data_IF_111150294456
#
_entry.id   IF_111150294456
#
_cell.length_a   1.000
_cell.length_b   1.000
_cell.length_c   1.000
_cell.angle_alpha   90.00
_cell.angle_beta   90.00
_cell.angle_gamma   90.00
#
_symmetry.space_group_name_H-M   'P 1'
#
loop_
_entity.id
_entity.type
_entity.pdbx_description
1 polymer ?
#
# COMPACT_ATOMS: atom_id res chain seq x y z
N UNK A 1 -15.19 -9.59 24.46
CA UNK A 1 -16.16 -9.31 23.62
C UNK A 1 -16.02 -9.92 22.52
N UNK A 2 -17.33 -10.23 22.20
CA UNK A 2 -17.39 -11.36 20.76
C UNK A 2 -17.76 -9.46 19.09
N UNK A 3 -16.78 -9.96 18.28
CA UNK A 3 -17.43 -8.90 17.07
C UNK A 3 -17.38 -10.02 15.96
N UNK A 4 -18.66 -9.27 15.16
CA UNK A 4 -18.67 -10.05 14.12
C UNK A 4 -18.40 -9.04 12.71
N UNK A 5 -17.40 -9.03 12.24
CA UNK A 5 -16.77 -8.37 11.55
C UNK A 5 -17.40 -8.66 9.53
N UNK A 6 -18.12 -7.47 9.35
CA UNK A 6 -18.58 -7.39 7.71
C UNK A 6 -17.77 -6.87 6.80
N UNK A 7 -17.33 -7.87 5.60
CA UNK A 7 -16.18 -7.50 4.80
C UNK A 7 -14.50 -8.01 5.60
N UNK A 8 -14.75 -8.90 5.99
CA UNK A 8 -13.50 -9.24 6.79
C UNK A 8 -12.59 -9.98 6.34
N UNK A 9 -12.66 -10.48 4.67
CA UNK A 9 -11.02 -10.38 3.79
C UNK A 9 -10.71 -9.51 3.36
N UNK A 10 -11.42 -7.81 3.37
CA UNK A 10 -10.21 -7.26 2.59
C UNK A 10 -8.45 -6.64 3.87
N UNK A 11 -8.05 -6.38 2.95
CA UNK A 11 -7.25 -6.10 4.10
C UNK A 11 -6.68 -5.52 5.15
N UNK A 12 -7.30 -4.70 4.96
CA UNK A 12 -7.69 -3.74 6.51
C UNK A 12 -8.29 -4.28 7.57
N UNK A 13 -9.42 -5.02 7.06
CA UNK A 13 -10.88 -5.60 8.19
C UNK A 13 -9.82 -7.09 8.41
N UNK A 14 -9.13 -7.54 7.79
CA UNK A 14 -8.67 -9.16 8.01
C UNK A 14 -7.36 -8.53 8.55
N UNK A 15 -6.63 -7.74 9.13
CA UNK A 15 -5.29 -7.35 9.65
C UNK A 15 -6.08 -6.79 11.16
N UNK A 16 -7.68 -6.11 10.85
CA UNK A 16 -8.21 -5.84 12.34
C UNK A 16 -8.73 -7.13 13.07
N UNK A 17 -8.85 -7.91 12.31
CA UNK A 17 -9.30 -9.46 12.98
C UNK A 17 -8.47 -10.09 13.90
N UNK A 18 -7.05 -9.79 13.14
CA UNK A 18 -6.18 -10.43 13.83
C UNK A 18 -5.65 -9.95 14.86
N UNK A 19 -5.55 -8.84 14.66
CA UNK A 19 -5.75 -7.64 16.41
C UNK A 19 -6.41 -7.59 17.28
N UNK A 20 -7.69 -8.23 17.10
CA UNK A 20 -8.75 -8.54 17.66
C UNK A 20 -8.69 -9.71 18.74
N UNK A 21 -8.17 -10.79 18.00
CA UNK A 21 -8.18 -12.17 18.16
C UNK A 21 -6.64 -12.30 19.29
N UNK A 22 -5.51 -11.69 18.30
CA UNK A 22 -4.57 -11.42 19.27
C UNK A 22 -5.08 -10.55 21.25
N UNK A 23 -5.86 -9.50 20.91
CA UNK A 23 -5.80 -8.78 22.21
C UNK A 23 -6.86 -10.04 22.85
N UNK A 24 -7.41 -10.74 22.57
CA UNK A 24 -8.25 -11.98 23.15
C UNK A 24 -9.63 -11.93 22.83
N UNK A 25 -10.49 -11.15 22.21
CA UNK A 25 -11.78 -11.16 21.50
C UNK A 25 -12.08 -12.03 21.21
N UNK A 26 -13.47 -13.18 20.63
CA UNK A 26 -14.11 -13.41 19.99
C UNK A 26 -14.24 -12.87 18.64
N UNK A 27 -13.77 -13.39 17.26
CA UNK A 27 -13.96 -12.72 15.95
C UNK A 27 -14.74 -14.00 15.22
N UNK A 28 -15.79 -13.65 14.76
CA UNK A 28 -16.26 -14.00 13.46
C UNK A 28 -16.66 -13.15 12.56
N UNK A 29 -16.53 -13.36 11.15
CA UNK A 29 -16.89 -12.36 9.96
C UNK A 29 -17.31 -13.02 8.78
N UNK A 30 -17.77 -12.15 8.05
CA UNK A 30 -18.51 -12.68 6.19
C UNK A 30 -17.51 -11.59 5.74
N UNK A 31 -17.80 -12.50 4.33
CA UNK A 31 -17.55 -11.33 3.33
C UNK A 31 -18.09 -11.83 1.49
N UNK A 32 -18.08 -11.03 0.60
CA UNK A 32 -18.81 -11.97 -0.73
C UNK A 32 -18.20 -13.23 -1.24
N UNK A 33 -16.89 -12.90 -0.99
CA UNK A 33 -15.84 -13.79 -1.69
C UNK A 33 -14.58 -14.73 -0.25
N UNK A 34 -15.14 -15.55 0.25
CA UNK A 34 -13.68 -16.27 1.33
C UNK A 34 -12.59 -17.30 0.51
N UNK A 35 -11.92 -16.94 -0.01
CA UNK A 35 -10.84 -17.80 -0.50
C UNK A 35 -9.52 -17.44 -0.56
N UNK A 36 -8.38 -17.91 -0.66
CA UNK A 36 -6.96 -17.59 -0.02
C UNK A 36 -6.43 -16.56 -1.29
N UNK A 37 -5.70 -15.91 -0.32
CA UNK A 37 -4.62 -16.48 0.61
C UNK A 37 -5.08 -15.93 2.16
N UNK A 38 -6.36 -14.91 1.84
CA UNK A 38 -6.68 -13.94 3.00
C UNK A 38 -7.71 -14.92 4.15
N UNK A 39 -8.27 -15.69 3.74
CA UNK A 39 -9.73 -16.49 4.28
C UNK A 39 -8.12 -18.01 4.98
N UNK A 40 -7.35 -18.49 4.70
CA UNK A 40 -6.33 -19.44 4.92
C UNK A 40 -6.34 -18.87 6.35
N UNK A 41 -5.42 -17.50 6.14
CA UNK A 41 -4.95 -17.18 7.47
C UNK A 41 -5.85 -16.82 8.26
N UNK A 42 -7.37 -16.27 7.99
CA UNK A 42 -8.13 -15.76 9.19
C UNK A 42 -8.13 -16.86 9.89
N UNK A 43 -8.68 -18.30 9.24
CA UNK A 43 -9.01 -19.83 9.27
C UNK A 43 -7.73 -20.33 10.37
N UNK A 44 -6.62 -20.00 9.68
CA UNK A 44 -5.27 -20.28 10.92
C UNK A 44 -5.18 -19.49 11.89
N UNK A 45 -6.08 -18.29 12.53
CA UNK A 45 -5.98 -17.95 13.63
C UNK A 45 -7.46 -17.92 14.63
N UNK A 46 -8.24 -18.91 14.13
CA UNK A 46 -9.50 -19.69 14.75
C UNK A 46 -10.69 -18.29 14.32
N UNK A 47 -10.84 -18.19 13.39
CA UNK A 47 -11.83 -17.02 12.87
C UNK A 47 -12.66 -17.90 12.53
N UNK A 48 -13.89 -17.93 12.49
CA UNK A 48 -15.14 -18.39 11.54
C UNK A 48 -15.48 -17.45 10.81
N UNK A 49 -15.77 -17.74 9.20
CA UNK A 49 -15.75 -17.36 8.36
C UNK A 49 -16.86 -17.46 7.68
N UNK A 50 -17.93 -16.78 7.21
CA UNK A 50 -19.49 -16.86 6.60
C UNK A 50 -19.10 -16.26 5.04
N UNK A 51 -19.36 -16.90 3.95
CA UNK A 51 -19.74 -16.63 2.52
C UNK A 51 -21.07 -15.80 2.66
N UNK A 52 -20.68 -14.24 2.04
CA UNK A 52 -22.40 -13.76 1.88
C UNK A 52 -22.57 -12.63 3.04
N UNK A 53 -23.25 -11.79 3.14
CA UNK A 53 -24.22 -11.36 3.62
C UNK A 53 -25.45 -11.69 4.35
N UNK A 54 -25.76 -12.31 4.49
CA UNK A 54 -27.39 -13.03 4.63
C UNK A 54 -27.73 -12.51 5.93
N UNK A 55 -29.13 -12.32 6.37
CA UNK A 55 -29.94 -11.72 7.35
C UNK A 55 -29.72 -12.84 8.46
N UNK A 56 -29.36 -14.30 8.34
CA UNK A 56 -29.96 -14.93 9.20
C UNK A 56 -28.29 -14.95 10.15
N UNK A 57 -27.35 -14.23 9.49
CA UNK A 57 -26.26 -13.94 10.50
C UNK A 57 -26.40 -13.26 11.47
N UNK A 58 -27.80 -12.23 11.63
CA UNK A 58 -28.09 -11.94 13.04
C UNK A 58 -28.01 -12.48 14.22
N UNK A 59 -28.44 -14.27 13.90
CA UNK A 59 -28.48 -15.09 15.14
C UNK A 59 -27.39 -15.13 15.88
N UNK A 60 -25.90 -14.88 15.01
CA UNK A 60 -24.68 -14.48 15.78
C UNK A 60 -25.06 -14.12 17.08
N UNK A 61 -25.48 -13.16 16.98
CA UNK A 61 -25.72 -12.11 18.57
C UNK A 61 -24.40 -12.01 19.19
N UNK A 62 -23.72 -11.01 18.23
CA UNK A 62 -22.41 -10.20 18.42
C UNK A 62 -22.62 -9.99 19.82
N UNK A 63 -21.54 -8.76 20.30
CA UNK A 63 -22.01 -7.85 21.27
C UNK A 63 -21.76 -6.55 20.20
N UNK A 64 -21.35 -6.54 18.77
CA UNK A 64 -21.49 -5.81 18.40
C UNK A 64 -20.92 -5.61 16.53
N UNK A 65 -21.34 -5.44 15.80
CA UNK A 65 -20.96 -5.82 14.29
C UNK A 65 -20.04 -4.63 13.46
N UNK A 66 -19.05 -4.83 13.54
CA UNK A 66 -17.66 -4.40 12.88
C UNK A 66 -17.99 -4.11 11.06
N UNK A 67 -18.17 -2.86 11.05
CA UNK A 67 -18.58 -2.85 9.13
C UNK A 67 -17.30 -2.39 8.69
N UNK A 68 -16.91 -3.08 7.96
CA UNK A 68 -16.41 -2.87 6.70
C UNK A 68 -16.43 -1.48 5.86
N UNK A 69 -15.93 -1.02 4.96
CA UNK A 69 -15.98 0.12 4.09
C UNK A 69 -16.62 -0.49 2.80
N UNK A 70 -16.41 -1.92 2.25
CA UNK A 70 -17.31 -2.67 0.99
C UNK A 70 -18.54 -2.59 1.28
N UNK A 71 -19.63 -2.53 2.39
CA UNK A 71 -20.48 -2.64 2.35
C UNK A 71 -21.47 -1.31 2.89
N UNK A 72 -22.52 -1.23 1.93
CA UNK A 72 -23.53 -0.11 1.86
C UNK A 72 -24.73 -0.70 1.57
N UNK A 73 -25.95 0.61 1.34
CA UNK A 73 -27.28 0.34 1.41
C UNK A 73 -27.87 0.02 -0.14
N UNK A 74 -26.47 -0.25 -1.05
CA UNK A 74 -26.91 -0.37 -2.22
C UNK A 74 -28.32 -1.22 -2.86
N UNK A 75 -28.83 -1.42 -3.82
CA UNK A 75 -29.70 -2.48 -4.04
C UNK A 75 -29.57 -2.94 -5.58
N UNK A 76 -29.46 -4.36 -5.47
CA UNK A 76 -29.86 -5.30 -6.73
C UNK A 76 -30.71 -4.80 -7.56
N UNK A 77 -30.40 -4.99 -9.30
CA UNK A 77 -31.68 -4.57 -10.35
C UNK A 77 -32.92 -5.41 -9.87
N UNK A 78 -33.00 -6.21 -9.12
CA UNK A 78 -34.50 -7.10 -8.87
C UNK A 78 -34.96 -5.70 -7.51
N UNK A 79 -34.47 -5.00 -6.84
CA UNK A 79 -35.03 -3.91 -5.69
C UNK A 79 -34.17 -4.83 -3.99
N UNK A 80 -33.54 -5.96 -4.21
CA UNK A 80 -32.97 -6.50 -2.73
C UNK A 80 -31.77 -5.61 -2.35
N UNK A 81 -32.02 -5.64 -0.96
CA UNK A 81 -30.54 -5.25 -0.96
C UNK A 81 -29.09 -6.16 -1.06
N UNK A 82 -28.33 -5.54 -1.03
CA UNK A 82 -26.70 -6.19 -1.57
C UNK A 82 -26.44 -6.68 -0.91
N UNK A 83 -26.46 -6.32 0.51
CA UNK A 83 -25.79 -6.20 2.13
C UNK A 83 -27.20 -6.89 2.99
N UNK A 84 -28.28 -8.17 3.03
CA UNK A 84 -28.98 -8.10 3.76
C UNK A 84 -28.94 -8.41 5.32
N UNK A 85 -27.76 -8.39 5.97
CA UNK A 85 -27.39 -8.72 7.00
C UNK A 85 -27.33 -7.11 7.80
N UNK A 86 -27.23 -6.44 6.66
CA UNK A 86 -26.65 -4.78 7.57
C UNK A 86 -28.22 -4.16 7.33
N UNK A 87 -28.91 -4.28 6.46
CA UNK A 87 -30.83 -3.85 6.93
C UNK A 87 -30.96 -4.53 8.24
N UNK A 88 -30.88 -5.83 7.86
CA UNK A 88 -31.32 -6.57 9.18
C UNK A 88 -30.87 -5.87 10.89
N UNK A 89 -29.14 -5.42 10.60
CA UNK A 89 -28.71 -4.94 11.70
C UNK A 89 -29.34 -3.70 12.07
N UNK A 90 -29.71 -2.83 11.56
CA UNK A 90 -30.75 -1.38 10.95
C UNK A 90 -31.77 -1.68 11.85
N UNK A 91 -32.48 -3.02 11.04
CA UNK A 91 -33.98 -3.12 11.75
C UNK A 91 -34.22 -3.21 12.99
N UNK A 92 -33.51 -4.13 13.03
CA UNK A 92 -33.16 -4.90 14.83
C UNK A 92 -32.11 -3.90 15.96
N UNK A 93 -32.52 -2.88 15.29
CA UNK A 93 -30.96 -1.68 16.31
C UNK A 93 -30.37 -2.46 17.16
N UNK A 94 -29.68 -2.99 16.49
CA UNK A 94 -28.29 -4.13 17.11
C UNK A 94 -27.22 -2.90 17.00
N UNK A 95 -26.31 -3.32 17.86
CA UNK A 95 -24.94 -2.21 18.15
C UNK A 95 -24.06 -2.48 16.98
N UNK A 96 -23.41 -1.31 15.95
CA UNK A 96 -22.54 -1.50 15.23
C UNK A 96 -21.83 -0.24 14.86
N UNK A 97 -20.54 -0.54 14.60
CA UNK A 97 -19.50 0.30 14.29
C UNK A 97 -18.51 0.26 13.19
N UNK A 98 -18.03 0.79 12.75
CA UNK A 98 -16.90 0.91 11.49
C UNK A 98 -15.19 0.62 12.45
N UNK A 99 -14.93 -0.17 10.99
CA UNK A 99 -13.55 -0.61 11.47
C UNK A 99 -12.19 -0.05 12.06
N UNK A 100 -12.17 1.34 11.90
CA UNK A 100 -11.50 2.14 12.10
C UNK A 100 -11.68 2.75 13.44
N UNK A 101 -12.85 2.93 13.57
CA UNK A 101 -13.31 3.63 14.89
C UNK A 101 -13.50 2.22 16.30
N UNK A 102 -13.57 0.91 16.10
CA UNK A 102 -13.28 -0.06 16.81
C UNK A 102 -12.11 -0.37 17.06
N UNK A 103 -10.96 -0.18 16.14
CA UNK A 103 -9.55 -0.42 16.26
C UNK A 103 -9.10 0.63 17.13
N UNK A 104 -9.35 2.39 16.52
CA UNK A 104 -9.01 3.53 17.44
C UNK A 104 -9.45 2.88 19.34
N UNK A 105 -10.55 2.16 19.45
CA UNK A 105 -11.05 2.55 20.94
C UNK A 105 -11.02 1.38 21.70
N UNK A 106 -10.53 -0.01 21.40
CA UNK A 106 -9.52 -0.88 21.41
C UNK A 106 -8.27 -1.47 21.40
N UNK A 107 -7.70 -0.67 20.53
CA UNK A 107 -6.68 -1.32 20.25
C UNK A 107 -5.82 -0.26 20.28
N UNK A 108 -5.64 0.76 19.90
CA UNK A 108 -5.19 1.94 19.75
C UNK A 108 -5.13 3.02 21.01
N UNK A 109 -6.22 3.17 21.69
CA UNK A 109 -6.47 3.67 23.31
C UNK A 109 -5.12 3.48 23.77
N UNK A 110 -4.26 4.89 24.33
CA UNK A 110 -3.58 4.33 25.43
C UNK A 110 -1.86 4.30 24.77
N UNK A 111 -2.16 4.43 23.69
CA UNK A 111 -0.49 3.85 22.53
C UNK A 111 -0.24 4.93 22.29
N UNK A 112 1.33 5.35 22.06
CA UNK A 112 1.77 6.25 20.78
C UNK A 112 1.83 5.64 19.61
N UNK A 113 0.19 6.38 18.50
CA UNK A 113 0.40 5.79 17.39
C UNK A 113 1.09 6.91 16.71
N UNK A 114 1.53 5.99 15.74
CA UNK A 114 2.59 6.36 14.61
C UNK A 114 1.87 6.20 13.17
N UNK A 115 1.07 7.08 13.04
CA UNK A 115 0.57 6.83 11.56
C UNK A 115 1.27 7.37 10.17
N UNK A 116 0.96 6.70 8.88
CA UNK A 116 2.02 6.76 8.00
C UNK A 116 0.68 7.41 6.90
N UNK A 117 0.69 8.76 6.12
CA UNK A 117 -0.25 8.91 5.23
C UNK A 117 0.25 9.73 4.38
N UNK A 118 -0.05 9.55 2.87
CA UNK A 118 0.57 9.65 1.54
C UNK A 118 -0.11 9.31 0.71
N UNK A 119 -0.43 9.92 -0.56
CA UNK A 119 -0.69 8.99 -1.92
C UNK A 119 0.23 7.72 -2.20
N UNK A 120 1.30 7.62 -1.72
CA UNK A 120 2.27 6.70 -1.91
C UNK A 120 2.91 6.37 -1.30
N UNK A 121 4.25 5.03 -0.90
CA UNK A 121 4.94 4.76 -0.35
C UNK A 121 3.84 4.69 1.29
N UNK A 122 3.22 4.54 1.68
CA UNK A 122 2.44 4.51 2.73
C UNK A 122 2.53 3.14 3.43
N UNK A 123 2.80 2.03 2.58
CA UNK A 123 3.08 0.54 3.09
C UNK A 123 4.35 0.01 3.32
N UNK A 124 5.09 0.85 2.31
CA UNK A 124 7.06 0.91 2.42
C UNK A 124 7.32 1.26 3.91
N UNK A 125 6.76 2.78 4.02
CA UNK A 125 7.40 3.48 4.94
C UNK A 125 6.56 2.56 6.07
N UNK A 126 5.28 2.29 6.41
CA UNK A 126 4.77 1.89 7.81
C UNK A 126 5.94 0.98 8.04
N UNK A 127 5.91 -0.17 7.16
CA UNK A 127 6.76 -1.24 7.48
C UNK A 127 8.63 -1.07 7.67
N UNK A 128 8.88 -0.51 7.07
CA UNK A 128 9.99 0.67 7.51
C UNK A 128 10.05 0.93 9.00
N UNK A 129 9.39 1.77 9.20
CA UNK A 129 9.11 2.13 10.32
C UNK A 129 8.57 1.27 11.51
N UNK A 130 8.16 0.02 11.63
CA UNK A 130 7.57 -0.83 12.35
C UNK A 130 9.23 -1.43 12.41
N UNK A 131 9.84 -1.87 11.29
CA UNK A 131 10.54 -2.68 11.68
C UNK A 131 12.02 -1.82 12.65
N UNK A 132 12.19 -0.50 12.19
CA UNK A 132 13.01 0.92 12.81
C UNK A 132 12.93 0.24 14.32
N UNK A 133 11.37 0.56 14.73
CA UNK A 133 10.98 0.52 16.49
C UNK A 133 11.17 -1.23 16.57
N UNK A 134 11.13 -2.16 15.87
CA UNK A 134 11.73 -3.11 16.47
C UNK A 134 13.05 -3.88 16.45
N UNK A 135 14.07 -3.17 16.20
CA UNK A 135 15.24 -3.62 15.81
C UNK A 135 15.88 -2.11 16.93
N UNK A 136 14.92 -0.96 17.02
CA UNK A 136 15.11 -0.27 18.51
C UNK A 136 14.57 -0.67 19.52
N UNK A 137 14.35 -1.74 19.82
CA UNK A 137 13.55 -2.74 20.95
C UNK A 137 12.60 -1.68 21.52
N UNK A 138 11.50 -1.37 20.63
CA UNK A 138 10.45 -0.28 20.89
C UNK A 138 9.46 -1.84 20.66
N UNK A 139 9.30 -3.42 20.20
CA UNK A 139 8.65 -4.00 20.34
C UNK A 139 6.94 -3.30 19.92
N UNK A 140 6.99 -2.86 18.57
CA UNK A 140 5.58 -1.97 18.03
C UNK A 140 4.58 -3.08 18.03
N UNK A 141 3.35 -2.46 18.55
CA UNK A 141 2.31 -3.02 17.48
C UNK A 141 2.25 -2.46 16.21
N UNK A 142 1.59 -2.86 15.00
CA UNK A 142 1.40 -2.05 13.53
C UNK A 142 0.03 -3.01 13.00
N UNK A 143 -0.49 -2.30 11.99
CA UNK A 143 -1.27 -2.63 10.53
C UNK A 143 -0.98 -2.07 9.53
N UNK A 144 -0.50 -2.90 8.58
CA UNK A 144 -0.04 -2.62 7.74
C UNK A 144 -1.10 -3.09 6.25
N UNK A 145 -1.24 -2.35 5.04
CA UNK A 145 -1.83 -2.78 3.74
C UNK A 145 -1.64 -3.85 2.71
N UNK A 146 -0.17 -4.60 3.49
CA UNK A 146 0.75 -5.91 2.83
C UNK A 146 1.76 -6.10 3.63
N UNK A 147 2.63 -7.57 3.17
CA UNK A 147 3.40 -8.04 4.08
C UNK A 147 4.51 -8.05 4.19
N UNK A 148 5.00 -7.38 5.21
CA UNK A 148 6.03 -6.91 5.36
C UNK A 148 7.51 -8.31 5.25
N UNK A 149 8.42 -8.56 4.77
CA UNK A 149 8.82 -10.03 4.80
C UNK A 149 9.98 -10.25 5.72
N UNK A 150 10.14 -9.25 6.76
CA UNK A 150 10.95 -9.04 7.75
C UNK A 150 9.84 -9.67 9.39
N UNK A 151 8.73 -9.45 8.73
CA UNK A 151 7.52 -9.83 10.00
C UNK A 151 6.66 -11.16 9.62
N UNK A 152 6.29 -11.21 8.28
CA UNK A 152 5.50 -12.37 7.80
C UNK A 152 3.78 -12.52 7.92
N UNK A 153 3.51 -11.43 8.44
CA UNK A 153 2.23 -10.79 8.72
C UNK A 153 1.81 -9.23 8.61
N UNK A 154 1.04 -9.33 8.26
CA UNK A 154 0.13 -7.77 8.02
C UNK A 154 -0.28 -7.08 8.98
N UNK A 155 -0.27 -7.45 10.54
CA UNK A 155 -0.69 -6.87 12.04
C UNK A 155 -0.29 -7.43 12.99
N UNK A 156 -0.42 -7.45 13.44
CA UNK A 156 0.83 -7.42 15.13
C UNK A 156 -0.04 -6.50 16.43
N UNK A 157 -0.17 -7.26 17.41
CA UNK A 157 -0.73 -6.10 18.69
C UNK A 157 0.55 -5.61 19.34
N UNK A 158 2.00 -6.01 19.49
CA UNK A 158 2.95 -6.22 19.96
C UNK A 158 2.92 -5.58 21.47
N UNK A 159 3.70 -5.91 22.14
CA UNK A 159 4.18 -6.15 23.69
C UNK A 159 4.22 -3.90 24.05
N UNK A 160 4.98 -3.54 23.12
CA UNK A 160 5.00 -2.10 23.19
C UNK A 160 4.34 -0.98 23.35
N UNK A 161 4.68 0.16 23.78
CA UNK A 161 3.58 1.74 24.17
C UNK A 161 3.43 2.10 22.38
N UNK A 162 4.60 1.72 21.54
CA UNK A 162 4.10 2.32 19.95
C UNK A 162 3.32 1.35 19.61
N UNK A 163 2.57 2.33 18.27
CA UNK A 163 1.54 1.44 17.25
C UNK A 163 1.81 2.43 15.73
N UNK A 164 2.32 1.29 15.08
CA UNK A 164 2.35 2.05 13.58
C UNK A 164 1.36 1.20 12.46
N UNK A 165 0.74 2.67 11.90
CA UNK A 165 -0.66 2.07 11.29
C UNK A 165 -0.58 2.78 10.04
N UNK A 166 -0.83 1.97 8.67
CA UNK A 166 -0.79 2.58 7.33
C UNK A 166 -2.30 3.23 8.03
N UNK A 167 -1.80 5.05 7.17
CA UNK A 167 -3.25 6.27 7.48
C UNK A 167 -3.47 6.33 5.97
N UNK A 168 -4.71 5.69 5.58
CA UNK A 168 -5.68 5.32 4.63
C UNK A 168 -6.06 6.78 4.42
N UNK A 169 -6.53 7.60 3.44
CA UNK A 169 -7.39 8.50 3.31
C UNK A 169 -8.87 7.75 2.49
N UNK A 170 -8.97 6.84 2.66
CA UNK A 170 -10.33 6.32 2.29
C UNK A 170 -11.52 6.63 3.34
N UNK A 171 -12.62 6.75 2.88
CA UNK A 171 -13.75 6.99 3.79
C UNK A 171 -14.20 5.42 4.54
N UNK A 172 -14.22 5.65 5.44
CA UNK A 172 -14.45 4.98 7.02
C UNK A 172 -15.65 3.99 6.78
N UNK A 173 -16.55 4.03 6.14
CA UNK A 173 -17.87 3.18 6.23
C UNK A 173 -18.97 3.73 5.46
N UNK A 174 -19.91 3.42 4.87
CA UNK A 174 -21.45 4.28 4.34
C UNK A 174 -21.81 5.45 5.28
N UNK A 175 -22.06 4.91 6.29
CA UNK A 175 -22.13 5.67 7.59
C UNK A 175 -21.84 6.81 8.03
N UNK A 176 -19.94 6.79 7.50
CA UNK A 176 -18.68 7.74 8.22
C UNK A 176 -17.94 7.95 7.06
N UNK A 177 -18.49 9.02 6.62
CA UNK A 177 -17.55 9.32 5.20
C UNK A 177 -16.13 10.15 5.31
N UNK A 178 -16.08 10.15 6.59
CA UNK A 178 -14.54 10.90 6.97
C UNK A 178 -13.36 9.48 6.81
N UNK A 179 -12.14 10.04 6.27
CA UNK A 179 -11.23 9.30 6.21
C UNK A 179 -10.83 8.49 7.39
N UNK A 180 -10.29 7.49 6.91
CA UNK A 180 -10.19 6.44 7.95
C UNK A 180 -8.93 7.06 9.28
N UNK A 181 -8.16 7.29 8.15
CA UNK A 181 -6.98 8.10 9.50
C UNK A 181 -7.45 8.73 10.43
N UNK A 182 -9.01 9.85 10.57
CA UNK A 182 -9.37 10.96 11.56
C UNK A 182 -8.88 9.97 12.70
N UNK A 183 -9.97 8.87 12.99
CA UNK A 183 -10.06 7.62 13.90
C UNK A 183 -8.88 7.33 15.20
N UNK A 184 -7.77 7.34 13.66
CA UNK A 184 -6.68 6.98 14.95
C UNK A 184 -5.69 7.63 15.87
N UNK A 185 -5.99 8.75 15.36
CA UNK A 185 -5.51 10.14 16.38
C UNK A 185 -3.93 9.92 17.01
N UNK A 186 -3.04 10.12 15.94
CA UNK A 186 -1.84 9.74 16.14
C UNK A 186 -0.61 10.49 17.13
N UNK A 187 -0.04 10.48 17.42
CA UNK A 187 0.82 11.10 18.19
C UNK A 187 2.04 11.76 17.17
N UNK A 188 2.58 10.76 16.37
CA UNK A 188 3.67 10.94 15.53
C UNK A 188 2.32 10.54 14.37
N UNK A 189 2.61 11.48 12.81
CA UNK A 189 1.80 11.54 11.68
C UNK A 189 3.22 11.86 10.34
N UNK A 190 3.41 10.96 9.52
CA UNK A 190 4.17 11.03 8.58
C UNK A 190 3.45 11.36 7.16
N UNK A 191 3.12 12.81 6.88
CA UNK A 191 2.86 13.06 5.54
C UNK A 191 3.81 12.81 4.27
N UNK A 192 3.77 11.89 3.86
CA UNK A 192 5.06 11.61 2.80
C UNK A 192 4.95 12.22 1.57
N UNK A 193 3.62 12.36 0.94
CA UNK A 193 3.36 12.79 -0.57
C UNK A 193 1.78 12.77 -1.01
N UNK A 194 1.28 13.85 -1.30
CA UNK A 194 0.06 14.09 -1.70
C UNK A 194 -0.16 14.33 -3.16
N UNK A 195 -1.13 13.60 -4.24
CA UNK A 195 -1.43 13.63 -5.31
C UNK A 195 -2.44 13.04 -5.67
N UNK A 196 -3.79 13.33 -6.42
CA UNK A 196 -5.03 13.36 -6.92
C UNK A 196 -5.24 11.74 -7.14
N UNK A 197 -5.78 11.17 -6.67
CA UNK A 197 -5.91 9.67 -6.34
C UNK A 197 -7.41 9.23 -6.27
N UNK A 198 -7.79 8.04 -5.78
CA UNK A 198 -9.44 7.73 -5.59
C UNK A 198 -10.11 8.79 -5.70
N UNK A 199 -10.60 8.75 -7.59
CA UNK A 199 -11.31 9.80 -8.17
C UNK A 199 -13.10 9.09 -8.27
N UNK A 200 -13.04 7.71 -7.48
CA UNK A 200 -14.29 7.30 -7.18
C UNK A 200 -15.07 7.90 -6.21
N UNK A 201 -14.03 8.89 -4.94
CA UNK A 201 -14.39 9.24 -3.75
C UNK A 201 -13.96 10.84 -3.59
N UNK A 202 -13.48 11.44 -4.44
CA UNK A 202 -12.78 12.45 -4.05
C UNK A 202 -12.56 13.54 -5.94
N UNK A 203 -13.47 14.89 -5.77
CA UNK A 203 -13.23 15.30 -7.18
C UNK A 203 -12.46 15.63 -7.58
N UNK A 204 -11.51 16.77 -6.13
CA UNK A 204 -10.10 17.36 -6.89
C UNK A 204 -9.35 16.75 -5.65
N UNK A 205 -7.77 17.48 -6.11
CA UNK A 205 -6.65 17.44 -4.92
C UNK A 205 -7.28 18.29 -3.78
N UNK A 206 -7.87 19.07 -3.86
CA UNK A 206 -8.40 20.26 -2.45
C UNK A 206 -9.29 19.07 -1.59
N UNK A 207 -9.93 18.40 -2.06
CA UNK A 207 -10.89 17.59 -1.17
C UNK A 207 -10.34 16.52 -0.24
N UNK A 208 -8.54 16.49 -1.37
CA UNK A 208 -7.95 15.37 -0.50
C UNK A 208 -7.15 16.10 0.56
N UNK A 209 -6.84 17.33 0.18
CA UNK A 209 -5.85 17.88 1.31
C UNK A 209 -6.80 18.14 2.03
N UNK A 210 -8.05 18.50 2.40
CA UNK A 210 -9.23 19.00 3.29
C UNK A 210 -9.14 17.76 4.07
N UNK A 211 -9.17 16.44 3.87
CA UNK A 211 -9.26 15.32 4.51
C UNK A 211 -7.58 15.29 5.72
N UNK A 212 -6.49 15.72 4.47
CA UNK A 212 -4.76 15.64 5.18
C UNK A 212 -5.34 16.36 6.48
N UNK A 213 -5.86 18.07 6.40
CA UNK A 213 -5.98 19.07 7.18
C UNK A 213 -6.98 17.82 8.13
N UNK A 214 -7.94 17.48 8.43
CA UNK A 214 -8.83 16.87 9.28
C UNK A 214 -7.61 16.33 10.07
N UNK A 215 -6.88 14.89 9.82
CA UNK A 215 -5.49 14.21 10.09
C UNK A 215 -4.71 14.94 11.06
N UNK A 216 -4.25 16.20 10.30
CA UNK A 216 -3.27 17.57 11.35
C UNK A 216 -3.87 17.61 12.32
N UNK A 217 -5.21 18.57 12.69
CA UNK A 217 -6.18 18.40 13.24
C UNK A 217 -6.05 17.66 14.70
N UNK A 218 -6.00 16.07 14.42
CA UNK A 218 -6.05 15.12 15.51
C UNK A 218 -4.39 14.54 16.33
N UNK A 219 -3.63 15.11 15.60
CA UNK A 219 -2.34 15.51 16.19
C UNK A 219 -2.13 16.35 17.35
N UNK A 220 -1.74 16.07 18.94
CA UNK A 220 -2.02 17.15 19.14
C UNK A 220 -0.45 18.07 19.64
N UNK A 221 -0.83 18.87 20.37
CA UNK A 221 0.43 19.70 20.59
C UNK A 221 1.94 19.37 20.72
N UNK A 222 1.95 18.21 21.88
CA UNK A 222 2.84 17.23 22.11
C UNK A 222 3.07 16.60 21.31
N UNK A 223 2.44 16.34 19.89
CA UNK A 223 2.72 15.19 18.51
C UNK A 223 3.67 16.30 17.96
N UNK A 224 4.39 15.26 17.00
CA UNK A 224 5.09 15.37 15.80
C UNK A 224 4.51 15.23 14.38
N UNK A 225 4.22 15.86 13.34
CA UNK A 225 3.99 15.98 12.32
C UNK A 225 5.65 16.14 11.25
N UNK A 226 5.57 14.41 10.88
CA UNK A 226 6.84 14.25 9.92
C UNK A 226 6.71 14.41 8.16
N UNK A 227 6.85 15.88 7.69
CA UNK A 227 6.34 15.95 6.22
C UNK A 227 7.27 16.11 5.31
N UNK A 228 6.98 15.58 4.18
CA UNK A 228 7.60 15.98 3.30
C UNK A 228 7.96 17.39 2.86
N UNK A 229 8.99 17.97 2.98
CA UNK A 229 9.59 19.17 2.34
C UNK A 229 9.69 19.56 0.71
N UNK A 230 9.06 19.32 0.29
CA UNK A 230 9.14 18.69 -1.05
C UNK A 230 7.91 19.02 -1.86
N UNK A 231 6.95 18.47 -1.56
CA UNK A 231 5.39 18.43 -1.48
C UNK A 231 4.75 19.67 -1.11
N UNK A 232 4.13 20.05 -2.54
CA UNK A 232 3.81 21.79 -2.47
C UNK A 232 2.17 21.76 -1.90
N UNK A 233 1.82 20.83 -2.07
CA UNK A 233 0.15 20.12 -1.88
C UNK A 233 -0.08 19.89 -0.49
N UNK A 234 1.44 19.03 0.68
CA UNK A 234 1.59 19.27 1.75
C UNK A 234 1.71 20.78 2.88
N UNK A 235 2.14 21.68 2.09
CA UNK A 235 2.42 22.97 2.78
C UNK A 235 1.30 23.99 2.64
N UNK A 236 0.38 23.42 1.49
CA UNK A 236 -0.65 24.06 1.47
C UNK A 236 -1.96 23.40 2.51
N UNK A 237 -1.97 22.19 2.95
CA UNK A 237 -2.38 21.18 4.09
C UNK A 237 -2.18 21.95 4.82
N UNK A 238 -0.66 22.37 5.67
CA UNK A 238 -0.15 23.02 6.64
C UNK A 238 -0.76 24.76 6.60
N UNK A 239 -0.59 25.54 6.05
CA UNK A 239 -0.97 26.60 5.89
C UNK A 239 -2.43 26.70 6.15
N UNK A 240 -3.58 25.75 6.19
CA UNK A 240 -4.76 25.73 7.07
C UNK A 240 -4.46 25.92 8.30
N UNK A 241 -3.66 25.84 9.02
CA UNK A 241 -3.63 25.17 10.38
C UNK A 241 -2.47 24.06 10.76
N UNK A 242 -1.61 24.37 11.84
CA UNK A 242 -0.69 23.02 12.35
C UNK A 242 -0.42 23.61 13.96
N UNK A 243 -0.41 22.71 14.69
CA UNK A 243 -0.37 22.80 16.23
C UNK A 243 0.45 22.12 16.91
N UNK A 244 1.18 21.65 15.53
CA UNK A 244 2.43 19.93 16.91
C UNK A 244 3.40 20.52 16.00
N UNK A 245 4.41 19.64 16.56
CA UNK A 245 6.18 19.90 16.08
C UNK A 245 5.91 19.52 14.84
N UNK A 246 7.17 20.34 13.69
CA UNK A 246 6.96 19.98 12.40
C UNK A 246 8.34 19.00 11.99
N UNK A 247 8.82 18.35 11.56
CA UNK A 247 9.80 17.69 11.06
C UNK A 247 9.89 17.44 9.92
N UNK A 248 10.29 18.34 9.11
CA UNK A 248 10.71 18.17 7.57
C UNK A 248 11.51 17.31 6.91
N UNK A 249 11.53 16.69 6.18
CA UNK A 249 12.38 15.82 5.25
C UNK A 249 11.96 15.69 3.88
N UNK A 250 13.49 15.49 3.36
CA UNK A 250 13.60 16.08 1.81
C UNK A 250 14.66 17.42 1.46
N UNK A 251 14.63 17.54 0.24
CA UNK A 251 15.17 18.98 -0.28
C UNK A 251 14.75 19.99 0.45
N UNK A 252 15.34 20.84 1.71
CA UNK A 252 14.40 21.88 2.20
C UNK A 252 14.83 21.65 3.48
N UNK A 253 14.28 20.22 3.68
CA UNK A 253 13.90 19.60 5.25
C UNK A 253 15.36 19.94 5.74
N UNK A 254 14.97 19.89 6.96
CA UNK A 254 16.48 19.06 8.34
C UNK A 254 16.62 17.84 8.32
N UNK A 255 15.80 16.79 7.64
CA UNK A 255 16.44 16.04 7.28
C UNK A 255 16.67 15.28 6.15
N UNK A 256 17.80 15.16 5.46
CA UNK A 256 17.96 15.19 4.41
C UNK A 256 19.07 13.64 4.11
N UNK A 257 19.45 13.42 2.90
CA UNK A 257 20.31 12.00 2.44
C UNK A 257 21.07 12.96 1.61
N UNK A 258 22.08 11.67 1.20
CA UNK A 258 23.54 12.35 0.63
C UNK A 258 24.24 11.43 0.00
N UNK A 259 24.02 11.08 -0.90
CA UNK A 259 24.93 9.74 -1.47
C UNK A 259 23.87 9.24 -2.77
N UNK A 260 24.12 7.92 -2.96
CA UNK A 260 23.52 7.31 -4.21
C UNK A 260 22.10 6.42 -3.00
N UNK A 261 20.95 5.85 -4.00
CA UNK A 261 19.61 5.33 -3.23
C UNK A 261 19.82 4.51 -2.40
N UNK A 262 20.73 3.66 -2.69
CA UNK A 262 21.19 2.36 -2.29
C UNK A 262 22.06 2.37 -1.09
N UNK A 263 22.83 3.55 -1.03
CA UNK A 263 23.95 3.72 -0.27
C UNK A 263 24.24 5.31 0.40
N UNK A 264 23.77 5.54 1.60
CA UNK A 264 23.69 7.51 1.85
C UNK A 264 23.51 7.63 2.86
N UNK A 265 24.47 8.84 3.53
CA UNK A 265 24.46 9.46 4.74
C UNK A 265 22.84 10.01 5.08
N UNK A 266 22.29 9.68 6.27
CA UNK A 266 21.14 10.52 6.94
C UNK A 266 21.77 11.82 7.82
N UNK A 267 21.13 13.12 7.05
CA UNK A 267 21.69 14.17 7.43
C UNK A 267 20.38 14.70 8.93
N UNK A 268 21.10 15.35 10.13
CA UNK A 268 20.04 16.54 10.52
C UNK A 268 20.30 17.23 10.63
N UNK A 269 19.32 18.47 10.49
CA UNK A 269 20.65 20.07 9.98
C UNK A 269 22.07 20.15 9.33
N UNK A 270 22.07 19.49 8.61
CA UNK A 270 23.25 19.49 7.82
C UNK A 270 24.29 18.14 8.28
N UNK A 271 24.41 17.53 9.63
CA UNK A 271 25.56 16.70 10.24
C UNK A 271 24.80 15.55 9.71
N UNK A 272 25.38 14.09 9.81
CA UNK A 272 25.70 12.66 9.58
C UNK A 272 25.64 12.48 10.67
N UNK A 273 23.99 11.69 10.91
CA UNK A 273 23.48 11.16 12.36
C UNK A 273 23.21 9.92 11.71
N UNK A 274 23.59 9.03 10.77
CA UNK A 274 23.41 7.62 10.43
C UNK A 274 24.02 7.40 8.78
N UNK A 275 23.80 5.89 8.65
CA UNK A 275 24.25 5.58 7.17
C UNK A 275 23.29 4.46 6.88
N UNK A 276 22.72 4.40 5.90
CA UNK A 276 22.07 3.62 4.88
C UNK A 276 23.01 2.56 3.96
N UNK A 277 23.02 1.61 4.08
CA UNK A 277 23.56 0.47 2.73
C UNK A 277 22.42 -0.76 3.11
N UNK A 278 21.76 -0.63 1.51
CA UNK A 278 20.54 -1.68 1.22
C UNK A 278 20.63 -2.08 0.09
N UNK A 279 19.91 -3.13 -0.26
CA UNK A 279 19.72 -3.33 -1.86
C UNK A 279 18.31 -2.75 -2.38
N UNK A 280 17.58 -2.05 -1.85
CA UNK A 280 16.67 -1.24 -2.13
C UNK A 280 16.89 0.16 -3.23
N UNK A 281 16.29 0.21 -4.09
CA UNK A 281 16.63 0.94 -5.34
C UNK A 281 15.61 2.31 -5.26
N UNK A 282 15.87 3.15 -6.20
CA UNK A 282 14.95 4.65 -5.94
C UNK A 282 14.95 5.57 -5.03
N UNK A 283 14.63 6.92 -5.53
CA UNK A 283 14.67 8.27 -4.89
C UNK A 283 13.50 7.58 -3.55
N UNK A 284 12.03 7.45 -4.43
CA UNK A 284 11.39 6.85 -3.10
C UNK A 284 11.47 6.51 -1.93
N UNK A 285 12.32 5.36 -1.92
CA UNK A 285 12.59 4.29 -1.10
C UNK A 285 13.85 4.98 -0.30
N UNK A 286 14.53 5.87 -0.51
CA UNK A 286 15.25 6.80 0.06
C UNK A 286 14.79 8.13 0.93
N UNK A 287 13.63 8.10 0.51
CA UNK A 287 12.38 9.40 1.15
C UNK A 287 11.90 8.70 2.50
N UNK A 288 11.37 7.13 1.86
CA UNK A 288 10.62 6.65 2.66
C UNK A 288 11.32 6.60 4.07
N UNK A 289 12.66 6.46 3.89
CA UNK A 289 13.52 5.95 4.92
C UNK A 289 13.54 7.11 5.85
N UNK A 290 14.24 8.34 5.38
CA UNK A 290 13.64 9.81 5.96
C UNK A 290 13.27 9.46 7.11
N UNK A 291 11.40 9.23 6.09
CA UNK A 291 10.73 9.77 7.10
C UNK A 291 10.68 8.95 8.08
N UNK A 292 10.39 7.58 7.92
CA UNK A 292 10.80 6.48 8.95
C UNK A 292 11.67 6.94 10.14
N UNK A 293 13.20 7.05 9.77
CA UNK A 293 14.06 7.79 11.11
C UNK A 293 13.39 9.05 11.64
N UNK A 294 12.69 9.87 11.14
CA UNK A 294 12.60 10.78 11.98
C UNK A 294 11.34 10.83 12.71
N UNK A 295 10.35 10.07 12.42
CA UNK A 295 9.55 9.10 13.14
C UNK A 295 9.85 8.45 13.89
N UNK A 296 10.59 7.60 13.99
CA UNK A 296 11.25 6.57 14.78
C UNK A 296 12.39 7.67 16.03
N UNK A 297 12.63 8.65 15.94
CA UNK A 297 13.49 9.49 16.87
C UNK A 297 12.40 9.99 17.72
N UNK A 298 10.99 10.30 17.49
CA UNK A 298 9.61 11.24 18.10
C UNK A 298 9.55 10.07 19.38
N UNK A 299 9.97 8.58 19.30
CA UNK A 299 9.71 7.51 20.18
C UNK A 299 11.16 7.54 20.88
N UNK A 300 11.92 7.76 20.54
CA UNK A 300 13.47 7.47 21.09
C UNK A 300 14.39 6.19 20.39
N UNK A 301 14.29 6.60 19.16
CA UNK A 301 15.11 5.40 18.43
C UNK A 301 16.64 6.19 18.25
N UNK A 302 17.49 6.15 18.41
CA UNK A 302 18.50 7.02 17.80
C UNK A 302 18.78 6.69 15.92
N UNK A 303 18.61 7.40 15.34
CA UNK A 303 19.06 8.32 13.93
C UNK A 303 19.55 6.93 13.49
N UNK A 304 20.98 7.07 14.22
CA UNK A 304 22.20 5.98 13.67
C UNK A 304 21.32 4.79 13.85
N UNK A 305 20.55 4.44 15.04
CA UNK A 305 20.41 3.01 14.90
C UNK A 305 19.31 2.65 13.80
N UNK A 306 18.45 3.50 13.82
CA UNK A 306 17.59 3.92 12.63
C UNK A 306 17.49 3.25 11.66
N UNK A 307 19.17 4.28 10.97
CA UNK A 307 19.39 3.96 9.80
C UNK A 307 20.46 2.67 9.54
N UNK A 308 20.53 2.14 10.73
CA UNK A 308 21.54 0.97 10.96
C UNK A 308 20.41 -0.37 10.31
N UNK A 309 19.32 -0.13 11.55
CA UNK A 309 18.40 -1.37 11.01
C UNK A 309 17.77 -1.61 9.37
N UNK A 310 17.52 -0.24 9.01
CA UNK A 310 17.20 -0.01 7.45
C UNK A 310 18.37 -0.39 6.72
N UNK A 311 19.42 -0.69 7.12
CA UNK A 311 20.22 -1.74 6.06
C UNK A 311 20.21 -3.15 6.20
N UNK A 312 19.21 -3.48 7.00
CA UNK A 312 18.75 -4.97 6.99
C UNK A 312 17.04 -5.59 6.66
N UNK A 313 16.26 -4.56 6.41
CA UNK A 313 14.74 -4.33 5.64
C UNK A 313 14.77 -4.46 4.37
N UNK A 314 13.73 -6.28 4.89
CA UNK A 314 13.78 -6.83 3.33
C UNK A 314 12.88 -6.58 2.31
N UNK A 315 12.17 -5.51 2.74
CA UNK A 315 10.97 -4.98 1.52
C UNK A 315 9.73 -5.42 1.79
N UNK A 316 8.70 -5.23 1.78
CA UNK A 316 7.41 -6.04 1.35
C UNK A 316 7.02 -6.67 -0.03
N UNK A 317 6.13 -7.61 0.79
CA UNK A 317 5.53 -8.45 -0.79
C UNK A 317 5.31 -7.88 -1.64
N UNK A 318 5.18 -8.02 -2.70
CA UNK A 318 5.01 -7.07 -4.30
C UNK A 318 5.65 -6.17 -4.32
N UNK A 319 6.13 -5.68 -3.79
CA UNK A 319 7.27 -4.43 -3.62
C UNK A 319 8.64 -4.98 -4.55
N UNK A 320 8.55 -4.48 -5.46
CA UNK A 320 9.39 -5.43 -6.67
C UNK A 320 9.93 -6.60 -6.44
N UNK A 321 8.95 -7.34 -6.09
CA UNK A 321 9.22 -8.65 -5.32
C UNK A 321 9.54 -9.90 -6.78
N UNK A 322 10.56 -10.38 -6.40
CA UNK A 322 11.47 -11.71 -7.25
C UNK A 322 10.41 -12.57 -7.33
N UNK A 323 9.78 -13.11 -8.27
CA UNK A 323 9.09 -14.00 -8.45
C UNK A 323 9.79 -15.27 -8.96
N UNK A 324 11.06 -15.09 -10.31
CA UNK A 324 11.57 -16.16 -10.77
C UNK A 324 12.79 -15.39 -11.54
N UNK A 325 13.76 -16.26 -11.62
CA UNK A 325 14.40 -16.28 -13.14
C UNK A 325 14.25 -17.72 -13.83
N UNK A 326 15.08 -17.16 -15.40
CA UNK A 326 14.87 -18.30 -15.98
C UNK A 326 16.19 -18.20 -17.06
N UNK A 327 16.79 -18.90 -16.82
CA UNK A 327 18.05 -19.08 -17.54
C UNK A 327 18.14 -19.20 -18.91
N UNK A 328 18.65 -18.58 -19.98
CA UNK A 328 18.56 -18.86 -21.31
C UNK A 328 20.50 -18.30 -22.10
N UNK A 329 20.58 -18.91 -22.87
CA UNK A 329 21.91 -18.85 -23.87
C UNK A 329 21.99 -17.64 -24.14
N UNK A 330 23.37 -16.84 -23.34
CA UNK A 330 23.57 -15.48 -23.40
C UNK A 330 23.04 -14.51 -21.99
N UNK A 331 22.20 -15.41 -21.13
CA UNK A 331 21.96 -14.13 -20.20
C UNK A 331 20.33 -14.82 -19.27
N UNK A 332 20.20 -14.37 -18.34
CA UNK A 332 19.03 -14.71 -17.72
C UNK A 332 17.69 -13.53 -17.96
N UNK A 333 16.11 -14.42 -18.06
CA UNK A 333 15.09 -13.16 -17.79
C UNK A 333 14.71 -13.43 -16.51
N UNK A 334 14.70 -12.16 -15.79
CA UNK A 334 13.93 -12.21 -14.61
C UNK A 334 12.72 -11.51 -14.24
N UNK A 335 11.55 -11.82 -13.25
CA UNK A 335 10.31 -11.74 -13.35
C UNK A 335 10.44 -11.49 -12.05
N UNK A 336 9.70 -9.62 -12.04
CA UNK A 336 9.36 -8.81 -10.84
C UNK A 336 7.69 -8.74 -10.50
N UNK A 337 7.54 -9.11 -9.04
CA UNK A 337 5.69 -8.19 -9.12
C UNK A 337 5.42 -7.13 -8.13
N UNK A 338 5.41 -6.06 -8.66
CA UNK A 338 5.00 -4.89 -7.82
C UNK A 338 3.51 -4.40 -7.91
N UNK A 339 3.28 -3.90 -7.15
CA UNK A 339 2.10 -3.16 -6.33
C UNK A 339 1.56 -1.80 -7.43
N UNK A 340 2.71 -1.20 -8.09
CA UNK A 340 2.32 -0.10 -8.37
C UNK A 340 1.35 0.11 -9.44
N UNK A 341 0.16 0.72 -9.45
CA UNK A 341 -1.46 1.15 -10.23
C UNK A 341 -1.64 2.89 -10.69
N UNK A 342 -0.87 3.46 -10.16
CA UNK A 342 -0.95 4.82 -10.87
C UNK A 342 0.20 5.43 -11.20
N UNK A 343 0.48 6.14 -12.56
CA UNK A 343 1.26 6.82 -13.29
C UNK A 343 2.82 7.18 -12.40
N UNK A 344 2.64 7.93 -11.79
CA UNK A 344 3.81 7.81 -10.65
C UNK A 344 4.41 6.79 -9.74
N UNK A 345 4.07 5.79 -9.50
CA UNK A 345 4.30 4.96 -8.79
C UNK A 345 4.40 3.83 -9.75
N UNK A 346 4.19 3.84 -11.11
CA UNK A 346 4.71 2.83 -12.34
C UNK A 346 6.38 3.69 -12.52
N UNK A 347 6.26 4.46 -12.78
CA UNK A 347 7.69 6.03 -13.29
C UNK A 347 8.43 5.58 -12.68
N UNK A 348 8.00 5.65 -10.74
CA UNK A 348 9.34 5.54 -9.71
C UNK A 348 9.87 4.14 -9.67
N UNK A 349 8.77 2.67 -10.03
CA UNK A 349 9.35 1.60 -9.80
C UNK A 349 10.20 1.47 -11.34
N UNK A 350 9.78 1.96 -12.52
CA UNK A 350 10.92 1.82 -13.60
C UNK A 350 11.79 2.29 -13.23
N UNK A 351 12.23 3.63 -13.37
CA UNK A 351 13.13 4.35 -12.85
C UNK A 351 14.19 3.98 -11.67
N UNK A 352 13.51 3.19 -10.79
CA UNK A 352 13.77 2.96 -9.79
C UNK A 352 14.78 1.66 -10.11
N UNK A 353 14.59 0.85 -11.30
CA UNK A 353 15.43 -0.48 -11.82
C UNK A 353 16.33 -0.16 -12.63
N UNK A 354 15.96 0.99 -13.48
CA UNK A 354 16.81 1.45 -14.51
C UNK A 354 17.92 1.67 -13.87
N UNK A 355 17.97 2.94 -13.30
CA UNK A 355 18.98 3.09 -12.47
C UNK A 355 20.07 1.81 -11.69
N UNK A 356 19.47 1.21 -11.26
CA UNK A 356 20.07 -0.07 -10.79
C UNK A 356 20.60 -0.73 -11.87
N UNK A 357 20.04 -0.92 -12.62
CA UNK A 357 20.72 -1.64 -13.88
C UNK A 357 21.78 -0.75 -14.62
N UNK A 358 22.13 0.78 -14.59
CA UNK A 358 22.66 1.80 -15.43
C UNK A 358 23.80 1.42 -13.72
N UNK A 359 24.16 1.44 -12.87
CA UNK A 359 24.78 1.13 -11.62
C UNK A 359 26.11 0.04 -11.32
N UNK A 360 25.11 -0.70 -11.66
CA UNK A 360 25.80 -2.40 -12.08
C UNK A 360 26.32 -2.56 -13.53
N UNK A 361 26.67 -1.36 -14.54
CA UNK A 361 26.96 -2.02 -15.73
C UNK A 361 26.20 -2.46 -16.46
N UNK A 362 25.03 -3.07 -16.06
CA UNK A 362 24.08 -3.59 -16.96
C UNK A 362 23.16 -2.37 -18.18
N UNK A 363 23.93 -1.90 -18.76
CA UNK A 363 23.01 -0.80 -19.25
C UNK A 363 22.10 -0.96 -20.38
N UNK A 364 22.72 -2.20 -21.44
CA UNK A 364 22.33 -2.92 -22.23
C UNK A 364 20.89 -3.81 -21.60
N UNK A 365 20.87 -4.44 -20.38
CA UNK A 365 19.66 -4.68 -19.92
C UNK A 365 18.77 -4.57 -20.20
N UNK A 366 17.06 -4.90 -20.91
CA UNK A 366 16.27 -4.26 -20.82
C UNK A 366 14.61 -4.50 -19.86
N UNK A 367 13.94 -3.19 -19.83
CA UNK A 367 12.89 -3.31 -19.24
C UNK A 367 11.56 -3.76 -19.79
N UNK A 368 11.01 -4.97 -19.30
CA UNK A 368 9.89 -4.94 -20.25
C UNK A 368 8.47 -4.89 -19.21
N UNK A 369 8.12 -3.65 -19.41
CA UNK A 369 6.76 -3.18 -18.39
C UNK A 369 5.54 -3.92 -19.00
N UNK A 370 4.87 -4.71 -17.53
CA UNK A 370 3.42 -5.58 -17.76
C UNK A 370 2.36 -4.77 -16.67
N UNK A 371 1.53 -4.54 -17.11
CA UNK A 371 0.67 -3.38 -16.23
C UNK A 371 -0.82 -3.42 -16.42
N UNK A 372 -1.77 -3.66 -15.80
CA UNK A 372 -3.20 -3.91 -15.37
C UNK A 372 -3.46 -2.79 -14.95
N UNK A 373 -4.36 -1.48 -15.38
CA UNK A 373 -4.84 -0.48 -14.80
C UNK A 373 -6.35 -0.78 -14.18
N UNK A 374 -6.47 -1.31 -13.03
CA UNK A 374 -7.51 -2.02 -12.40
C UNK A 374 -8.06 -1.13 -11.24
N UNK A 375 -7.28 -0.10 -10.20
CA UNK A 375 -7.71 0.87 -9.58
C UNK A 375 -8.42 1.64 -9.97
N UNK A 376 -9.87 2.04 -9.28
CA UNK A 376 -11.44 2.77 -9.74
C UNK A 376 -10.43 3.85 -10.57
N UNK A 377 -9.39 5.25 -9.88
CA UNK A 377 -9.05 6.17 -11.07
C UNK A 377 -8.60 5.69 -12.18
N UNK A 378 -8.06 4.90 -12.60
CA UNK A 378 -7.12 3.82 -13.71
C UNK A 378 -8.33 3.45 -14.49
N UNK A 379 -9.11 2.98 -13.95
CA UNK A 379 -10.60 2.48 -14.69
C UNK A 379 -11.51 3.33 -14.93
N UNK A 380 -11.35 4.54 -15.05
CA UNK A 380 -11.51 5.68 -15.20
C UNK A 380 -11.36 6.39 -16.32
N UNK A 381 -9.95 5.90 -16.60
CA UNK A 381 -9.21 6.83 -17.73
C UNK A 381 -8.79 8.22 -16.80
N UNK A 382 -9.17 8.40 -15.98
CA UNK A 382 -8.62 9.65 -15.24
C UNK A 382 -7.28 10.40 -15.78
N UNK A 383 -6.39 9.49 -15.56
CA UNK A 383 -5.01 9.11 -15.68
C UNK A 383 -4.54 8.67 -17.00
N UNK A 384 -5.38 8.16 -18.19
CA UNK A 384 -4.53 7.77 -18.81
C UNK A 384 -3.73 8.69 -19.96
N UNK A 385 -3.90 9.66 -20.29
CA UNK A 385 -2.83 10.81 -21.07
C UNK A 385 -1.32 10.56 -20.07
N UNK A 386 -1.48 10.19 -19.09
CA UNK A 386 -0.16 10.36 -17.67
C UNK A 386 0.66 8.78 -18.27
N UNK A 387 0.04 7.67 -19.32
CA UNK A 387 0.44 6.65 -19.11
C UNK A 387 1.87 6.84 -19.70
N UNK A 388 2.34 7.21 -21.36
CA UNK A 388 3.13 7.34 -21.78
C UNK A 388 4.73 7.54 -20.89
N UNK A 389 4.41 8.59 -20.11
CA UNK A 389 5.17 9.30 -19.32
C UNK A 389 5.40 8.40 -18.09
N UNK A 390 4.70 7.69 -17.53
CA UNK A 390 4.51 6.75 -16.68
C UNK A 390 5.77 5.87 -17.21
N UNK A 391 6.16 5.13 -18.18
CA UNK A 391 6.60 3.90 -19.27
C UNK A 391 7.80 4.09 -19.92
N UNK A 392 7.87 5.98 -19.67
CA UNK A 392 9.19 6.09 -20.11
C UNK A 392 10.79 5.54 -19.65
N UNK A 393 10.69 4.68 -18.99
CA UNK A 393 11.97 4.08 -18.58
C UNK A 393 11.98 2.85 -18.75
N UNK A 394 10.50 2.51 -19.33
CA UNK A 394 10.72 0.74 -19.63
C UNK A 394 11.10 0.74 -21.63
N UNK A 395 11.92 -0.45 -21.81
CA UNK A 395 12.31 -0.61 -23.40
C UNK A 395 10.87 -0.99 -24.39
N UNK A 396 9.83 -1.34 -23.56
CA UNK A 396 8.61 -2.31 -23.51
C UNK A 396 7.57 -2.03 -22.75
N UNK A 397 6.86 -1.90 -23.54
CA UNK A 397 5.13 -1.95 -22.20
C UNK A 397 4.06 -2.65 -22.98
N UNK A 398 3.48 -3.12 -22.05
CA UNK A 398 2.32 -4.79 -22.08
C UNK A 398 0.94 -3.96 -21.48
N UNK A 399 0.03 -3.74 -21.79
CA UNK A 399 -1.63 -3.11 -21.08
C UNK A 399 -2.35 -4.34 -20.86
N UNK A 400 -2.60 -4.64 -20.13
CA UNK A 400 -4.01 -5.78 -20.17
C UNK A 400 -5.30 -4.80 -20.03
N UNK A 401 -6.20 -4.95 -21.14
CA UNK A 401 -7.43 -3.94 -21.27
C UNK A 401 -8.54 -4.75 -20.71
N UNK A 402 -8.61 -5.60 -20.18
CA UNK A 402 -10.12 -6.05 -19.91
C UNK A 402 -10.36 -5.29 -18.74
N UNK A 403 -11.85 -5.16 -19.01
CA UNK A 403 -12.79 -4.24 -18.13
C UNK A 403 -12.13 -2.60 -18.17
N UNK A 404 -11.95 -2.43 -18.79
CA UNK A 404 -11.75 -0.34 -19.44
C UNK A 404 -12.55 -0.35 -20.13
N UNK A 405 -13.17 0.68 -19.57
CA UNK A 405 -13.97 1.28 -20.44
C UNK A 405 -13.69 2.81 -21.50
N UNK A 406 -12.29 2.88 -21.61
CA UNK A 406 -11.90 3.38 -22.46
C UNK A 406 -10.95 2.75 -23.62
N UNK A 407 -9.68 3.72 -24.20
CA UNK A 407 -9.41 3.15 -25.57
C UNK A 407 -7.82 3.11 -24.86
N UNK A 408 -6.94 2.33 -24.50
CA UNK A 408 -5.70 1.89 -23.50
C UNK A 408 -5.08 1.85 -25.17
N UNK A 409 -5.22 1.68 -26.10
CA UNK A 409 -4.25 1.54 -26.78
C UNK A 409 -4.16 2.85 -28.02
N UNK A 410 -5.51 3.74 -27.77
CA UNK A 410 -4.86 4.91 -28.03
C UNK A 410 -4.31 5.82 -27.00
N UNK A 411 -4.44 5.85 -26.09
CA UNK A 411 -3.35 6.21 -24.96
C UNK A 411 -2.50 5.85 -25.17
N UNK A 412 -1.83 4.78 -25.58
CA UNK A 412 0.12 4.43 -25.41
C UNK A 412 -0.28 5.04 -26.80
N UNK A 413 -0.67 5.41 -27.95
CA UNK A 413 -0.30 5.49 -29.08
C UNK A 413 0.73 6.32 -29.23
N UNK A 414 1.12 6.97 -28.61
CA UNK A 414 2.26 8.19 -28.20
C UNK A 414 3.93 7.57 -28.24
N UNK A 415 3.60 6.13 -27.93
CA UNK A 415 4.92 5.01 -27.84
C UNK A 415 5.06 4.01 -28.93
N UNK A 416 4.57 4.32 -30.20
CA UNK A 416 4.85 3.72 -30.80
C UNK A 416 4.67 2.33 -30.80
N UNK A 417 5.98 1.58 -31.54
CA UNK A 417 5.81 0.13 -31.50
C UNK A 417 6.29 -0.58 -30.20
N UNK A 418 6.82 0.61 -29.41
CA UNK A 418 7.10 0.41 -27.44
C UNK A 418 5.67 -0.28 -26.99
N UNK A 419 4.45 0.17 -27.38
CA UNK A 419 3.60 -0.69 -26.48
C UNK A 419 2.43 -1.15 -27.08
N UNK A 420 1.91 -2.17 -26.32
CA UNK A 420 1.34 -3.28 -26.93
C UNK A 420 0.17 -3.36 -25.98
N UNK A 421 -0.96 -3.90 -26.54
CA UNK A 421 -2.26 -4.07 -25.58
C UNK A 421 -3.16 -5.29 -25.88
N UNK A 422 -3.45 -6.20 -24.95
CA UNK A 422 -3.91 -7.17 -25.02
C UNK A 422 -5.36 -7.50 -24.00
N UNK A 423 -6.40 -7.50 -24.58
CA UNK A 423 -7.92 -7.93 -23.74
C UNK A 423 -7.76 -9.12 -22.74
N UNK A 424 -7.20 -10.23 -22.83
CA UNK A 424 -6.70 -11.31 -22.25
C UNK A 424 -5.52 -11.72 -21.76
N UNK A 425 -5.59 -12.27 -20.32
CA UNK A 425 -4.20 -12.53 -19.77
C UNK A 425 -2.96 -13.62 -21.01
N UNK A 426 -3.78 -14.66 -21.42
CA UNK A 426 -2.95 -15.44 -22.43
C UNK A 426 -2.38 -14.93 -23.11
N UNK A 427 -3.21 -14.19 -24.37
CA UNK A 427 -2.55 -13.03 -25.31
C UNK A 427 -1.58 -12.34 -24.84
N UNK A 428 -1.32 -11.54 -23.48
CA UNK A 428 -0.53 -11.08 -22.72
C UNK A 428 0.58 -11.70 -22.45
N UNK A 429 0.74 -12.72 -22.18
CA UNK A 429 2.15 -13.54 -21.72
C UNK A 429 2.24 -14.02 -23.07
N UNK A 430 1.67 -14.38 -24.41
CA UNK A 430 2.38 -14.40 -25.86
C UNK A 430 3.37 -13.79 -26.21
N UNK A 431 2.40 -12.03 -25.81
CA UNK A 431 3.12 -10.82 -26.56
C UNK A 431 4.42 -10.66 -25.97
N UNK A 432 4.71 -10.67 -24.81
CA UNK A 432 5.96 -10.81 -23.98
C UNK A 432 6.80 -11.97 -23.99
N UNK A 433 6.64 -12.82 -24.02
CA UNK A 433 7.12 -14.03 -24.24
C UNK A 433 7.97 -13.72 -25.69
N UNK A 434 7.26 -13.18 -26.57
CA UNK A 434 7.79 -13.61 -27.86
C UNK A 434 8.61 -12.15 -28.25
N UNK A 435 8.36 -11.02 -27.16
CA UNK A 435 9.65 -10.11 -27.39
C UNK A 435 10.71 -10.44 -26.08
N UNK A 436 10.36 -11.45 -25.46
CA UNK A 436 11.61 -11.27 -23.98
C UNK A 436 13.17 -11.73 -24.98
N UNK A 437 13.64 -11.37 -24.15
CA UNK A 437 15.90 -12.12 -24.75
C UNK A 437 16.40 -11.78 -23.03
N UNK A 438 17.67 -12.66 -23.76
CA UNK A 438 18.40 -13.06 -22.31
C UNK A 438 19.49 -11.48 -22.09
N UNK A 439 19.02 -11.75 -20.33
CA UNK A 439 18.87 -9.84 -19.83
C UNK A 439 17.96 -9.28 -19.84
N UNK A 440 16.54 -9.67 -19.74
CA UNK A 440 15.07 -8.43 -19.79
C UNK A 440 15.03 -8.55 -18.24
N UNK A 441 14.33 -7.71 -17.70
CA UNK A 441 13.91 -7.60 -16.97
C UNK A 441 12.28 -7.48 -16.83
N UNK A 442 11.15 -8.13 -16.44
CA UNK A 442 9.90 -7.99 -16.81
C UNK A 442 9.59 -7.69 -15.55
N UNK A 443 8.81 -6.89 -15.48
CA UNK A 443 7.90 -5.92 -14.10
C UNK A 443 6.60 -6.01 -14.50
N UNK A 444 6.09 -6.74 -13.63
CA UNK A 444 4.51 -7.32 -13.72
C UNK A 444 4.38 -6.07 -12.50
N UNK A 445 2.79 -5.27 -12.94
CA UNK A 445 2.29 -3.71 -11.86
C UNK A 445 0.90 -3.75 -12.20
N UNK A 446 0.76 -4.18 -10.76
CA UNK A 446 -1.26 -4.76 -10.67
C UNK A 446 -1.15 -4.33 -8.97
N UNK A 447 -2.72 -3.45 -8.63
CA UNK A 447 -3.34 -3.67 -7.74
C UNK A 447 -4.20 -5.32 -6.93
N UNK A 448 -4.07 -5.61 -8.18
CA UNK A 448 -4.87 -6.81 -7.64
C UNK A 448 -3.67 -8.12 -8.04
N UNK A 449 -5.05 -9.42 -8.18
CA UNK A 449 -3.95 -10.62 -8.91
C UNK A 449 -3.36 -10.91 -9.78
N UNK A 450 -3.63 -10.23 -10.98
CA UNK A 450 -3.48 -9.41 -12.45
C UNK A 450 -3.38 -11.02 -13.03
N UNK A 451 -4.31 -11.95 -12.97
CA UNK A 451 -4.48 -13.30 -13.26
C UNK A 451 -3.81 -13.87 -13.23
N UNK A 452 -2.94 -14.05 -12.45
CA UNK A 452 -1.80 -15.25 -11.89
C UNK A 452 -0.70 -15.25 -13.42
N UNK A 453 -0.63 -13.53 -13.83
CA UNK A 453 0.22 -13.97 -14.81
C UNK A 453 1.87 -14.09 -14.45
N UNK A 454 2.15 -13.93 -13.30
CA UNK A 454 3.64 -13.96 -13.13
C UNK A 454 4.18 -15.28 -13.25
N UNK A 455 3.30 -16.64 -13.02
CA UNK A 455 3.32 -17.94 -12.59
C UNK A 455 3.31 -18.24 -14.15
N UNK A 456 1.89 -18.00 -14.99
CA UNK A 456 2.07 -18.04 -16.77
C UNK A 456 3.37 -17.69 -17.60
N UNK A 457 3.68 -16.63 -17.23
CA UNK A 457 4.74 -16.04 -17.74
C UNK A 457 6.31 -16.68 -17.58
N UNK A 458 6.62 -17.44 -16.42
CA UNK A 458 7.59 -17.73 -15.76
C UNK A 458 7.21 -19.81 -16.50
N UNK A 459 6.04 -20.16 -16.52
CA UNK A 459 5.64 -21.60 -17.07
C UNK A 459 6.54 -21.05 -18.71
N UNK A 460 6.10 -20.45 -19.58
CA UNK A 460 5.79 -19.92 -21.11
C UNK A 460 6.98 -19.87 -21.46
N UNK A 461 7.92 -19.11 -20.15
CA UNK A 461 9.60 -18.77 -20.64
C UNK A 461 10.38 -19.64 -20.47
N UNK A 462 10.13 -21.27 -19.50
CA UNK A 462 10.83 -21.98 -19.67
C UNK A 462 10.54 -22.91 -20.52
N UNK A 463 9.21 -23.07 -20.69
CA UNK A 463 8.79 -23.34 -22.24
C UNK A 463 9.68 -23.52 -23.45
N UNK A 464 9.91 -22.04 -23.60
CA UNK A 464 10.43 -21.92 -24.60
C UNK A 464 12.24 -21.98 -24.52
N UNK A 465 12.41 -22.16 -23.14
CA UNK A 465 13.82 -22.15 -23.00
C UNK A 465 14.42 -23.75 -23.63
N UNK A 466 13.58 -24.78 -23.26
CA UNK A 466 13.82 -25.93 -23.68
C UNK A 466 13.49 -26.47 -25.16
N UNK A 467 13.36 -25.59 -25.93
CA UNK A 467 13.30 -25.92 -27.30
C UNK A 467 14.76 -25.13 -28.27
#
# INVERSE_FOLDING_TARGET
MHIHILGICGTFMGGLAALAREAGHRVTGCDAGVYPPMSDQLRSLGIDLIEGFGADQLAIAPDVFVVGNVVSRARLPDGTPKFPLMEAILDAGKPYTSGPQWLAEHVLLGRHVLAVAGTHGKTTTTSMLAWVLEQGGKAPGFLVGGVPLDFGVSARLGDGAAFVIEADEYDTAFFDKRSKFVHYRPRTAVLNNLEFDHADIFDDLAAIERQFHHLVRTVPGTGRLVVNATEESLQRVLAQGCWSELARFGAGGEWQARGSHDAFDVLRHGEVVGRVEWELSGLHNQMNALAAVAAAEHVGVAPSDAARALGSFRNVRRRMELRGTVERNGGAITVYDDFAHHPTAIRTTLDGLRRKLDGTGKKSERILAAFEPRSNTMKLGVMAAQLPWSLESADLSFCHTAGLDWDAAAALAPMGDRAKAAGAIEPLVAQIVAAARPGDHIVCMSNGGFGGVHDKLLAALRATAAS
#
